data_IF_476201516423
#
_entry.id   IF_476201516423
#
_cell.length_a   1.000
_cell.length_b   1.000
_cell.length_c   1.000
_cell.angle_alpha   90.00
_cell.angle_beta   90.00
_cell.angle_gamma   90.00
#
_symmetry.space_group_name_H-M   'P 1'
#
loop_
_entity.id
_entity.type
_entity.pdbx_description
1 polymer ?
#
# COMPACT_ATOMS: atom_id res chain seq x y z
N UNK A 1 -30.89 -32.31 7.41
CA UNK A 1 -31.88 -31.60 6.70
C UNK A 1 -33.01 -31.88 7.60
N UNK A 2 -32.83 -33.34 8.42
CA UNK A 2 -33.56 -33.95 9.05
C UNK A 2 -34.82 -33.09 9.94
N UNK A 3 -34.50 -33.11 10.67
CA UNK A 3 -34.78 -31.93 12.03
C UNK A 3 -34.78 -30.66 11.75
N UNK A 4 -34.61 -29.97 10.02
CA UNK A 4 -35.82 -28.64 9.50
C UNK A 4 -36.70 -29.37 8.82
N UNK A 5 -36.77 -30.33 8.70
CA UNK A 5 -38.07 -30.72 7.68
C UNK A 5 -38.75 -31.22 8.86
N UNK A 6 -38.30 -32.08 9.89
CA UNK A 6 -39.63 -32.37 11.57
C UNK A 6 -39.99 -31.33 11.81
N UNK A 7 -39.55 -30.41 12.02
CA UNK A 7 -39.93 -28.92 12.02
C UNK A 7 -40.55 -27.85 11.14
N UNK A 8 -40.47 -28.38 9.93
CA UNK A 8 -41.75 -27.79 8.85
C UNK A 8 -40.97 -26.59 8.25
N UNK A 9 -39.69 -25.93 8.75
CA UNK A 9 -38.97 -24.96 8.65
C UNK A 9 -38.70 -24.75 6.83
N UNK A 10 -39.25 -23.57 6.23
CA UNK A 10 -39.34 -23.10 4.99
C UNK A 10 -38.60 -21.66 4.85
N UNK A 11 -37.79 -21.31 3.65
CA UNK A 11 -37.38 -20.28 2.91
C UNK A 11 -38.80 -19.99 2.15
N UNK A 12 -39.28 -19.19 1.91
CA UNK A 12 -39.86 -18.46 0.46
C UNK A 12 -38.57 -17.66 0.11
N UNK A 13 -39.27 -18.23 -1.43
CA UNK A 13 -38.21 -17.69 -2.59
C UNK A 13 -37.94 -16.31 -2.36
N UNK A 14 -38.65 -15.60 -2.38
CA UNK A 14 -38.35 -14.04 -1.81
C UNK A 14 -37.17 -13.77 -0.63
N UNK A 15 -37.33 -14.18 -0.22
CA UNK A 15 -36.18 -14.25 0.97
C UNK A 15 -35.00 -14.55 0.54
N UNK A 16 -35.35 -15.57 -0.05
CA UNK A 16 -33.80 -16.68 -0.78
C UNK A 16 -33.01 -15.66 -1.75
N UNK A 17 -34.03 -15.44 -2.70
CA UNK A 17 -33.54 -14.67 -3.75
C UNK A 17 -32.54 -13.33 -2.93
N UNK A 18 -33.46 -12.26 -1.91
CA UNK A 18 -32.70 -11.39 -1.31
C UNK A 18 -31.66 -12.43 -0.22
N UNK A 19 -31.22 -13.57 0.52
CA UNK A 19 -30.25 -13.87 0.88
C UNK A 19 -29.27 -13.88 -0.16
N UNK A 20 -29.43 -14.59 -1.48
CA UNK A 20 -28.37 -14.76 -2.68
C UNK A 20 -28.14 -13.39 -3.32
N UNK A 21 -29.12 -12.22 -3.41
CA UNK A 21 -28.48 -11.07 -3.44
C UNK A 21 -27.55 -10.21 -2.77
N UNK A 22 -27.85 -10.32 -1.43
CA UNK A 22 -27.55 -10.21 -0.36
C UNK A 22 -25.72 -10.79 -0.23
N UNK A 23 -25.52 -11.64 -0.59
CA UNK A 23 -24.14 -12.44 -0.93
C UNK A 23 -22.63 -11.58 -0.64
N UNK A 24 -21.75 -11.28 0.15
CA UNK A 24 -20.97 -10.58 -0.80
C UNK A 24 -20.34 -11.41 -1.80
N UNK A 25 -20.03 -12.34 -1.72
CA UNK A 25 -19.44 -12.55 -3.02
C UNK A 25 -20.06 -12.85 -4.30
N UNK A 26 -21.12 -12.55 -4.66
CA UNK A 26 -21.96 -12.04 -5.66
C UNK A 26 -22.28 -10.81 -5.94
N UNK A 27 -21.80 -9.43 -5.14
CA UNK A 27 -21.72 -8.27 -5.16
C UNK A 27 -20.42 -8.02 -6.10
N UNK A 28 -20.82 -6.65 -7.22
CA UNK A 28 -20.14 -6.00 -8.17
C UNK A 28 -19.58 -4.61 -7.36
N UNK A 29 -18.75 -4.13 -8.20
CA UNK A 29 -18.15 -2.99 -7.83
C UNK A 29 -19.09 -1.84 -7.53
N UNK A 30 -19.64 -1.63 -6.08
CA UNK A 30 -20.59 -0.60 -5.65
C UNK A 30 -21.52 -1.64 -4.46
N UNK A 31 -21.62 -2.86 -4.77
CA UNK A 31 -21.96 -3.39 -3.44
C UNK A 31 -23.28 -3.82 -3.91
N UNK A 32 -23.69 -4.02 -5.26
CA UNK A 32 -25.30 -4.36 -6.15
C UNK A 32 -24.54 -6.19 -6.48
N UNK A 33 -25.56 -7.11 -6.12
CA UNK A 33 -25.98 -7.70 -6.83
C UNK A 33 -25.32 -8.23 -8.32
N UNK A 34 -24.26 -8.64 -8.54
CA UNK A 34 -23.79 -9.02 -10.10
C UNK A 34 -24.12 -10.37 -10.87
N UNK A 35 -25.17 -10.61 -11.68
CA UNK A 35 -25.55 -11.49 -12.20
C UNK A 35 -23.90 -12.88 -12.19
N UNK A 36 -23.53 -11.87 -13.24
CA UNK A 36 -22.20 -12.53 -14.16
C UNK A 36 -21.17 -13.42 -13.30
N UNK A 37 -21.14 -12.25 -11.93
CA UNK A 37 -20.23 -12.96 -10.33
C UNK A 37 -21.15 -14.50 -10.27
N UNK A 38 -22.09 -14.75 -10.05
CA UNK A 38 -22.73 -16.11 -9.77
C UNK A 38 -22.91 -16.67 -10.94
N UNK A 39 -22.72 -16.52 -12.67
CA UNK A 39 -22.69 -17.21 -13.34
C UNK A 39 -21.15 -17.76 -13.29
N UNK A 40 -20.04 -17.34 -13.42
CA UNK A 40 -18.37 -17.59 -13.21
C UNK A 40 -18.59 -18.34 -11.82
N UNK A 41 -19.06 -18.19 -10.55
CA UNK A 41 -18.91 -18.97 -9.50
C UNK A 41 -19.80 -20.39 -9.75
N UNK A 42 -21.00 -20.64 -10.39
CA UNK A 42 -21.25 -21.61 -11.09
C UNK A 42 -20.63 -22.60 -11.95
N UNK A 43 -20.28 -22.21 -12.78
CA UNK A 43 -18.77 -22.29 -13.77
C UNK A 43 -18.04 -23.63 -12.84
N UNK A 44 -17.21 -22.64 -11.61
CA UNK A 44 -16.33 -22.75 -11.17
C UNK A 44 -16.12 -24.13 -10.19
N UNK A 45 -17.49 -23.76 -9.68
CA UNK A 45 -17.66 -25.37 -8.73
C UNK A 45 -18.84 -26.26 -9.56
N UNK A 46 -19.15 -25.97 -10.94
CA UNK A 46 -19.44 -27.18 -11.71
C UNK A 46 -21.00 -27.30 -11.04
N UNK A 47 -21.82 -26.78 -10.80
CA UNK A 47 -22.85 -26.05 -9.87
C UNK A 47 -23.96 -25.59 -11.20
N UNK A 48 -24.92 -26.38 -11.30
CA UNK A 48 -26.33 -25.72 -12.25
C UNK A 48 -27.28 -24.45 -11.38
N UNK A 49 -27.87 -23.46 -11.82
CA UNK A 49 -28.31 -22.51 -10.93
C UNK A 49 -29.23 -22.85 -10.27
N UNK A 50 -29.98 -24.01 -10.68
CA UNK A 50 -31.17 -24.86 -9.51
C UNK A 50 -30.54 -25.84 -8.68
N UNK A 51 -29.51 -26.20 -8.54
CA UNK A 51 -28.80 -26.84 -7.99
C UNK A 51 -28.15 -26.25 -6.87
N UNK A 52 -27.74 -24.74 -7.10
CA UNK A 52 -26.94 -23.77 -6.26
C UNK A 52 -28.09 -23.34 -5.18
N UNK A 53 -29.48 -22.88 -5.98
CA UNK A 53 -30.48 -22.51 -5.48
C UNK A 53 -31.27 -23.20 -3.89
N UNK A 54 -31.30 -24.60 -4.74
CA UNK A 54 -31.34 -25.85 -3.64
C UNK A 54 -30.63 -25.63 -2.43
N UNK A 55 -28.98 -25.88 -3.01
CA UNK A 55 -27.98 -25.56 -1.72
C UNK A 55 -28.07 -24.54 -0.79
N UNK A 56 -28.46 -23.25 -1.53
CA UNK A 56 -28.67 -21.98 -0.98
C UNK A 56 -30.06 -22.44 0.45
N UNK A 57 -31.17 -23.03 -0.29
CA UNK A 57 -32.47 -23.48 0.37
C UNK A 57 -31.76 -23.94 1.72
N UNK A 58 -31.31 -25.01 1.33
CA UNK A 58 -30.89 -25.94 2.69
C UNK A 58 -29.91 -25.27 3.57
N UNK A 59 -29.32 -24.30 3.49
CA UNK A 59 -27.93 -23.62 4.51
C UNK A 59 -29.20 -22.43 4.96
N UNK A 60 -30.24 -21.97 4.24
CA UNK A 60 -30.87 -20.82 5.31
C UNK A 60 -31.55 -21.31 6.41
N UNK A 61 -32.70 -22.80 5.94
CA UNK A 61 -33.31 -23.26 6.53
C UNK A 61 -32.16 -24.02 8.02
N UNK A 62 -31.23 -24.32 7.58
CA UNK A 62 -30.37 -24.91 8.43
C UNK A 62 -30.01 -23.66 9.66
N UNK A 63 -29.95 -22.44 8.88
CA UNK A 63 -29.66 -21.76 9.60
C UNK A 63 -30.88 -20.77 10.25
N UNK A 64 -32.13 -20.80 9.85
CA UNK A 64 -33.10 -20.68 10.85
C UNK A 64 -33.26 -22.11 12.33
N UNK A 65 -32.76 -23.12 11.94
CA UNK A 65 -32.65 -23.80 12.83
C UNK A 65 -31.71 -23.39 14.31
N UNK A 66 -30.48 -23.40 13.78
CA UNK A 66 -29.52 -22.93 14.67
C UNK A 66 -29.64 -21.41 15.02
N UNK A 67 -30.21 -20.54 14.35
CA UNK A 67 -30.95 -18.91 14.97
C UNK A 67 -31.83 -19.20 16.42
N UNK A 68 -32.80 -19.82 16.01
CA UNK A 68 -33.83 -20.68 16.68
C UNK A 68 -33.43 -21.01 17.92
N UNK A 69 -32.63 -21.71 17.85
CA UNK A 69 -31.98 -22.82 18.74
C UNK A 69 -31.00 -21.81 19.90
N UNK A 70 -29.81 -21.26 18.95
CA UNK A 70 -29.13 -20.25 19.97
C UNK A 70 -29.03 -18.37 19.59
N UNK A 71 -30.59 -17.98 19.26
CA UNK A 71 -30.57 -16.42 18.71
C UNK A 71 -31.19 -15.81 19.97
N UNK A 72 -31.81 -16.71 21.00
CA UNK A 72 -31.69 -16.22 22.26
C UNK A 72 -30.72 -16.03 23.24
N UNK A 73 -29.97 -16.78 23.29
CA UNK A 73 -28.39 -16.90 24.14
C UNK A 73 -27.89 -15.38 24.36
N UNK A 74 -28.06 -14.84 25.00
CA UNK A 74 -27.44 -13.75 25.85
C UNK A 74 -25.97 -14.58 26.25
N UNK A 75 -25.05 -13.84 26.29
CA UNK A 75 -23.87 -13.73 26.67
C UNK A 75 -24.01 -13.86 27.92
N UNK A 76 -23.29 -14.36 29.07
CA UNK A 76 -23.70 -13.55 30.53
C UNK A 76 -23.44 -12.56 30.84
N UNK A 77 -23.41 -11.42 31.51
CA UNK A 77 -23.13 -9.93 31.59
C UNK A 77 -21.81 -10.15 31.79
N UNK A 78 -21.69 -11.05 32.94
CA UNK A 78 -20.93 -11.23 33.59
C UNK A 78 -19.15 -11.54 33.03
N UNK A 79 -19.12 -12.21 31.89
CA UNK A 79 -18.66 -12.80 30.93
C UNK A 79 -18.04 -11.32 29.27
N UNK A 80 -19.47 -10.86 29.24
CA UNK A 80 -18.81 -9.95 28.30
C UNK A 80 -18.43 -8.70 29.14
N UNK A 81 -18.65 -8.53 30.73
CA UNK A 81 -17.68 -7.00 31.60
C UNK A 81 -16.01 -7.70 31.28
N UNK A 82 -15.71 -8.82 31.80
CA UNK A 82 -15.13 -9.52 32.24
C UNK A 82 -13.63 -9.29 30.90
N UNK A 83 -14.31 -10.02 29.72
CA UNK A 83 -13.74 -9.72 28.45
C UNK A 83 -13.58 -8.60 27.57
N UNK A 84 -14.51 -7.24 28.02
CA UNK A 84 -14.04 -5.96 28.10
C UNK A 84 -13.26 -5.25 28.97
N UNK A 85 -13.00 -5.65 30.50
CA UNK A 85 -12.10 -5.36 31.17
C UNK A 85 -10.61 -5.91 30.62
N UNK A 86 -10.89 -7.10 30.04
CA UNK A 86 -9.27 -7.97 29.74
C UNK A 86 -8.90 -7.10 28.42
N UNK A 87 -9.59 -6.94 27.07
CA UNK A 87 -9.45 -6.40 25.85
C UNK A 87 -8.76 -4.72 26.90
N UNK A 88 -9.73 -4.10 27.28
CA UNK A 88 -9.31 -2.29 27.71
C UNK A 88 -7.72 -2.46 28.58
N UNK A 89 -7.77 -2.92 29.44
CA UNK A 89 -7.06 -3.23 30.66
C UNK A 89 -5.25 -2.37 29.80
N UNK A 90 -5.39 -1.24 30.55
CA UNK A 90 -3.90 -0.60 30.55
C UNK A 90 -3.21 -0.67 31.69
N UNK A 91 -2.16 -0.75 31.35
CA UNK A 91 -0.76 -0.61 32.43
C UNK A 91 0.21 0.57 32.60
N UNK A 92 0.32 0.98 33.47
CA UNK A 92 1.91 1.61 33.62
C UNK A 92 2.81 1.23 33.88
N UNK A 93 4.07 1.05 33.44
CA UNK A 93 4.97 0.17 33.25
C UNK A 93 6.46 1.09 33.76
N UNK A 94 7.23 1.14 35.25
CA UNK A 94 8.59 1.31 34.86
C UNK A 94 9.87 0.33 34.51
N UNK A 95 10.23 0.74 33.83
CA UNK A 95 11.47 -0.06 33.27
C UNK A 95 12.96 0.66 32.98
N UNK A 96 14.03 -0.25 32.91
CA UNK A 96 15.42 0.00 32.54
C UNK A 96 15.20 -0.70 31.05
N UNK A 97 15.78 0.39 30.02
CA UNK A 97 16.43 -0.08 28.65
C UNK A 97 17.92 -0.13 28.59
N UNK A 98 18.30 -1.26 28.41
CA UNK A 98 18.99 -1.61 28.54
C UNK A 98 19.98 -2.01 26.96
N UNK A 99 20.67 -1.36 26.53
CA UNK A 99 21.00 -0.97 24.89
C UNK A 99 23.05 -1.38 25.29
N UNK A 100 23.30 -1.28 23.60
CA UNK A 100 24.18 -1.57 23.40
C UNK A 100 25.79 -0.72 24.37
N UNK A 101 25.48 0.67 24.47
CA UNK A 101 25.91 1.42 24.93
C UNK A 101 26.32 1.27 26.16
N UNK A 102 25.05 0.35 26.89
CA UNK A 102 25.72 0.18 28.63
C UNK A 102 26.09 -1.34 29.31
N UNK A 103 26.60 -1.94 28.28
CA UNK A 103 26.99 -3.15 28.11
C UNK A 103 29.07 -3.13 27.89
N UNK A 104 29.24 -1.93 27.25
CA UNK A 104 30.64 -1.71 26.66
C UNK A 104 30.91 -2.56 25.33
N UNK A 105 31.78 -2.07 24.85
CA UNK A 105 32.39 -2.28 23.94
C UNK A 105 32.96 -3.69 23.35
N UNK A 106 32.47 -3.99 22.05
CA UNK A 106 33.08 -5.83 22.08
C UNK A 106 34.15 -5.68 21.29
N UNK A 107 35.27 -6.41 21.80
CA UNK A 107 36.61 -6.34 21.07
C UNK A 107 36.28 -6.86 20.34
N UNK A 108 37.59 -6.76 19.30
CA UNK A 108 37.47 -7.77 18.24
C UNK A 108 37.91 -9.13 19.14
N UNK A 109 37.68 -10.56 18.23
CA UNK A 109 38.00 -11.60 18.99
C UNK A 109 39.37 -12.02 18.22
N UNK A 110 40.12 -13.04 19.45
CA UNK A 110 41.31 -13.52 19.16
C UNK A 110 41.16 -14.27 18.36
N UNK A 111 42.29 -14.78 17.08
CA UNK A 111 42.30 -15.50 15.89
C UNK A 111 41.90 -16.92 16.21
N UNK A 112 42.27 -17.59 17.33
CA UNK A 112 41.86 -18.77 17.42
C UNK A 112 40.38 -18.61 17.83
N UNK A 113 39.86 -17.76 18.49
CA UNK A 113 38.29 -17.87 18.81
C UNK A 113 37.36 -17.50 17.69
N UNK A 114 38.05 -16.49 16.44
CA UNK A 114 37.53 -16.08 15.13
C UNK A 114 37.02 -17.53 14.36
N UNK A 115 38.83 -18.57 14.50
CA UNK A 115 38.75 -19.87 13.98
C UNK A 115 37.27 -20.74 13.92
N UNK A 116 37.87 -20.57 15.31
CA UNK A 116 36.89 -21.80 16.08
C UNK A 116 35.09 -21.42 15.92
N UNK A 117 35.03 -20.29 15.85
CA UNK A 117 33.61 -19.76 15.52
C UNK A 117 33.24 -20.07 14.11
N UNK A 118 33.88 -19.85 13.37
CA UNK A 118 33.73 -20.00 11.89
C UNK A 118 33.51 -21.43 11.61
N UNK A 119 34.15 -22.49 12.34
CA UNK A 119 34.08 -23.62 11.87
C UNK A 119 33.56 -24.26 12.56
N UNK A 120 32.37 -23.68 13.48
CA UNK A 120 30.83 -23.95 14.43
C UNK A 120 29.62 -23.33 13.42
N UNK A 121 30.00 -22.26 12.74
CA UNK A 121 29.08 -21.62 12.13
C UNK A 121 28.95 -21.55 10.65
N UNK A 122 30.25 -22.66 9.99
CA UNK A 122 30.57 -22.34 8.58
C UNK A 122 29.29 -22.96 7.79
N UNK A 123 28.13 -22.98 7.86
CA UNK A 123 27.39 -23.32 6.87
C UNK A 123 26.27 -22.03 6.57
N UNK A 124 26.81 -21.01 7.72
CA UNK A 124 25.63 -19.52 7.42
C UNK A 124 26.91 -18.36 6.48
N UNK A 125 28.00 -18.75 6.77
CA UNK A 125 28.99 -17.79 5.90
C UNK A 125 29.27 -19.29 4.62
N UNK A 126 28.39 -19.97 3.89
CA UNK A 126 28.68 -20.51 2.60
C UNK A 126 28.28 -19.42 1.85
N UNK A 127 29.23 -19.33 0.45
CA UNK A 127 28.05 -18.82 -0.80
C UNK A 127 26.96 -19.69 -1.22
N UNK A 128 25.89 -18.80 -1.57
CA UNK A 128 24.50 -19.19 -2.23
C UNK A 128 25.04 -19.78 -3.57
N UNK A 129 24.14 -20.61 -4.28
CA UNK A 129 24.02 -20.77 -5.71
C UNK A 129 23.80 -19.51 -6.09
N UNK A 130 24.51 -18.90 -7.06
CA UNK A 130 23.73 -17.83 -8.31
C UNK A 130 23.48 -18.83 -9.60
N UNK A 131 22.84 -17.79 -10.75
CA UNK A 131 22.39 -17.70 -11.99
C UNK A 131 22.80 -17.21 -12.87
N UNK A 132 23.49 -17.20 -13.78
CA UNK A 132 23.75 -16.23 -14.40
C UNK A 132 22.52 -16.29 -15.80
N UNK A 133 21.52 -15.12 -16.13
CA UNK A 133 20.82 -15.12 -17.23
C UNK A 133 20.94 -14.42 -18.14
N UNK A 134 20.02 -14.75 -19.72
CA UNK A 134 20.07 -13.58 -20.17
C UNK A 134 18.73 -13.39 -21.02
N UNK A 135 18.20 -12.33 -20.88
CA UNK A 135 16.47 -11.78 -21.12
C UNK A 135 16.26 -10.96 -21.85
N UNK A 136 14.84 -11.06 -22.63
CA UNK A 136 14.60 -9.91 -23.52
C UNK A 136 13.15 -9.56 -23.13
N UNK A 137 13.31 -8.16 -22.62
CA UNK A 137 12.04 -7.59 -22.39
C UNK A 137 11.08 -6.89 -23.68
N UNK A 138 9.91 -7.54 -23.72
CA UNK A 138 9.44 -6.75 -24.89
C UNK A 138 8.13 -5.95 -23.93
N UNK A 139 8.24 -4.58 -23.83
CA UNK A 139 7.19 -3.83 -23.37
C UNK A 139 6.86 -2.61 -24.48
N UNK A 140 5.67 -1.56 -24.33
CA UNK A 140 5.25 -0.86 -25.18
C UNK A 140 6.63 0.56 -24.95
N UNK A 141 7.61 0.68 -24.02
CA UNK A 141 8.31 1.17 -23.84
C UNK A 141 10.29 1.02 -24.14
N UNK A 142 9.72 -0.53 -24.49
CA UNK A 142 11.14 -0.64 -25.24
C UNK A 142 10.85 -1.12 -26.66
N UNK A 143 9.64 -1.30 -27.15
CA UNK A 143 8.98 -1.11 -28.65
C UNK A 143 9.36 0.22 -29.26
N UNK A 144 8.64 1.19 -28.18
CA UNK A 144 8.26 2.42 -29.17
C UNK A 144 9.02 3.20 -30.03
N UNK A 145 8.83 3.82 -30.43
CA UNK A 145 9.68 4.34 -32.06
C UNK A 145 8.60 5.39 -32.35
N UNK A 146 9.60 6.59 -31.38
CA UNK A 146 8.76 8.10 -31.82
C UNK A 146 9.24 8.54 -32.57
N UNK A 147 10.50 8.44 -33.27
CA UNK A 147 10.79 9.18 -34.38
C UNK A 147 9.89 8.51 -35.73
N UNK A 148 8.92 7.41 -35.21
CA UNK A 148 7.81 7.16 -36.43
C UNK A 148 6.97 7.73 -36.58
N UNK A 149 6.72 8.36 -35.46
CA UNK A 149 5.60 9.38 -35.49
C UNK A 149 5.78 10.59 -36.11
N UNK A 150 5.01 11.24 -36.92
CA UNK A 150 4.65 12.07 -38.06
C UNK A 150 4.56 13.39 -37.21
N UNK A 151 4.50 14.45 -37.45
CA UNK A 151 3.74 15.70 -37.44
C UNK A 151 2.70 15.51 -37.81
N UNK A 152 1.85 15.04 -38.25
CA UNK A 152 1.04 15.35 -38.84
C UNK A 152 -0.13 14.34 -38.07
N UNK A 153 0.55 13.09 -37.66
CA UNK A 153 -0.43 12.49 -36.71
C UNK A 153 -0.63 13.19 -35.33
N UNK A 154 0.62 13.74 -34.88
CA UNK A 154 1.12 14.43 -33.52
C UNK A 154 -0.27 15.59 -33.55
N UNK A 155 -0.19 16.05 -34.77
CA UNK A 155 -0.98 17.28 -34.63
C UNK A 155 -2.68 17.07 -34.38
N UNK A 156 -2.72 15.84 -35.11
CA UNK A 156 -4.15 15.30 -35.39
C UNK A 156 -5.06 14.45 -33.69
N UNK A 157 -3.90 14.28 -33.40
CA UNK A 157 -4.40 13.41 -32.24
C UNK A 157 -4.23 15.04 -30.92
N UNK A 158 -3.39 15.84 -31.10
CA UNK A 158 -3.50 16.85 -30.00
C UNK A 158 -4.82 17.62 -30.22
N UNK A 159 -4.95 18.03 -31.69
CA UNK A 159 -6.72 18.36 -31.97
C UNK A 159 -7.87 17.70 -31.51
N UNK A 160 -7.47 15.91 -31.44
CA UNK A 160 -8.38 15.01 -30.77
C UNK A 160 -8.68 15.40 -29.60
N UNK A 161 -7.39 15.76 -28.82
CA UNK A 161 -7.44 16.03 -27.31
C UNK A 161 -7.38 17.24 -26.73
N UNK A 162 -7.31 18.01 -27.72
CA UNK A 162 -7.66 19.87 -27.09
C UNK A 162 -8.00 20.07 -25.79
N UNK A 163 -9.43 19.39 -25.64
CA UNK A 163 -10.20 19.30 -23.85
C UNK A 163 -9.24 18.79 -22.82
N UNK A 164 -8.12 17.98 -23.06
CA UNK A 164 -7.14 17.05 -22.13
C UNK A 164 -6.29 18.34 -21.92
N UNK A 165 -5.55 19.48 -22.77
CA UNK A 165 -5.22 20.43 -22.74
C UNK A 165 -5.55 21.22 -22.31
N UNK A 166 -6.86 21.97 -21.85
CA UNK A 166 -7.44 23.17 -21.71
C UNK A 166 -7.66 23.51 -20.41
N UNK A 167 -7.05 23.71 -19.69
CA UNK A 167 -7.20 24.42 -17.99
C UNK A 167 -8.26 25.63 -18.18
N UNK A 168 -9.75 25.62 -17.65
CA UNK A 168 -10.71 26.25 -17.87
C UNK A 168 -10.15 27.59 -16.83
N UNK A 169 -10.95 28.62 -16.63
CA UNK A 169 -10.50 29.61 -15.91
C UNK A 169 -10.99 29.82 -14.85
N UNK A 170 -9.82 29.59 -13.67
CA UNK A 170 -10.05 29.52 -12.47
C UNK A 170 -10.23 30.82 -11.86
N UNK A 171 -10.67 31.20 -10.37
CA UNK A 171 -11.26 32.60 -9.29
C UNK A 171 -11.14 32.07 -8.09
N UNK A 172 -10.20 32.39 -7.45
CA UNK A 172 -10.19 32.40 -6.24
C UNK A 172 -11.62 32.71 -5.09
N UNK A 173 -12.17 32.41 -4.61
CA UNK A 173 -13.78 32.88 -4.33
C UNK A 173 -14.04 33.44 -2.52
N UNK A 174 -14.15 34.03 -2.44
CA UNK A 174 -14.91 34.28 -0.98
C UNK A 174 -16.33 34.42 -1.03
N UNK A 175 -16.96 33.73 -0.20
CA UNK A 175 -18.46 33.54 -0.26
C UNK A 175 -19.00 34.15 1.22
N UNK A 176 -19.92 35.30 1.72
CA UNK A 176 -20.25 35.14 2.77
C UNK A 176 -22.00 34.69 2.35
N UNK A 177 -22.46 33.97 3.30
CA UNK A 177 -23.79 33.84 3.18
C UNK A 177 -24.42 34.68 4.16
N UNK A 178 -26.27 35.18 3.66
CA UNK A 178 -27.15 35.76 4.89
C UNK A 178 -28.32 34.77 5.20
N UNK A 179 -29.22 35.47 5.93
CA UNK A 179 -30.31 34.43 6.71
C UNK A 179 -31.55 35.05 5.78
N UNK A 180 -31.19 36.38 5.14
CA UNK A 180 -32.45 36.59 4.35
C UNK A 180 -31.89 37.60 3.07
N UNK A 181 -32.84 37.56 2.16
CA UNK A 181 -32.74 38.23 1.09
C UNK A 181 -32.20 40.23 1.32
N UNK A 182 -33.02 40.60 2.59
CA UNK A 182 -33.11 41.99 3.01
C UNK A 182 -31.89 42.24 3.29
N UNK A 183 -31.17 40.87 4.26
CA UNK A 183 -29.55 41.33 5.19
C UNK A 183 -28.32 40.84 4.64
N UNK A 184 -28.91 40.50 2.96
CA UNK A 184 -27.87 40.65 2.01
C UNK A 184 -27.70 41.75 1.26
N UNK A 185 -28.89 42.13 0.85
CA UNK A 185 -29.13 43.89 0.17
C UNK A 185 -28.14 44.99 1.33
N UNK A 186 -29.04 44.70 2.71
CA UNK A 186 -28.42 45.90 3.01
C UNK A 186 -26.99 45.89 3.21
N UNK A 187 -25.92 44.16 3.70
CA UNK A 187 -24.89 44.66 3.38
C UNK A 187 -24.01 44.56 2.21
N UNK A 188 -24.97 44.65 0.77
CA UNK A 188 -24.01 44.59 -0.44
C UNK A 188 -24.50 46.59 -0.62
N UNK A 189 -25.04 47.29 -0.02
CA UNK A 189 -25.44 48.89 -0.05
C UNK A 189 -24.38 49.18 0.93
N UNK A 190 -23.74 48.75 2.14
CA UNK A 190 -22.50 48.75 2.68
C UNK A 190 -21.45 48.96 2.09
N UNK A 191 -21.39 47.98 1.05
CA UNK A 191 -19.98 47.84 0.31
C UNK A 191 -20.08 48.81 -0.70
N UNK A 192 -21.36 49.05 -1.15
CA UNK A 192 -21.09 50.58 -2.28
C UNK A 192 -21.10 51.94 -1.70
N UNK A 193 -21.18 51.72 -0.40
CA UNK A 193 -20.65 52.89 0.47
C UNK A 193 -19.39 53.14 0.97
N UNK A 194 -18.64 52.11 0.58
CA UNK A 194 -17.35 52.20 0.92
C UNK A 194 -17.00 51.27 1.85
N UNK A 195 -17.38 50.29 2.18
CA UNK A 195 -17.37 49.36 3.01
C UNK A 195 -16.69 48.00 2.13
N UNK A 196 -15.15 47.22 3.02
CA UNK A 196 -15.11 45.94 2.15
C UNK A 196 -15.47 45.08 2.93
N UNK A 197 -14.95 43.88 2.23
CA UNK A 197 -15.63 42.63 2.13
C UNK A 197 -14.88 42.20 3.44
N UNK A 198 -13.62 42.52 3.87
CA UNK A 198 -13.45 41.63 5.28
C UNK A 198 -13.61 42.64 6.38
N UNK A 199 -14.44 44.45 6.32
CA UNK A 199 -15.27 44.70 7.23
C UNK A 199 -16.63 44.23 7.64
N UNK A 200 -16.84 43.57 7.14
CA UNK A 200 -18.34 42.87 6.68
C UNK A 200 -17.90 41.63 7.61
N UNK A 201 -16.99 40.79 6.95
CA UNK A 201 -16.17 39.95 7.69
C UNK A 201 -15.85 39.90 9.26
N UNK A 202 -15.45 40.87 9.39
CA UNK A 202 -15.26 40.82 11.12
C UNK A 202 -16.30 41.74 11.23
N UNK A 203 -17.42 42.24 10.99
CA UNK A 203 -18.36 42.67 11.73
C UNK A 203 -19.21 41.25 12.45
N UNK A 204 -19.15 40.26 11.39
CA UNK A 204 -19.84 39.08 11.43
C UNK A 204 -19.17 38.54 12.37
N UNK A 205 -18.27 38.33 13.12
CA UNK A 205 -16.89 37.26 13.83
C UNK A 205 -16.98 36.29 13.06
N UNK A 206 -16.88 36.47 11.48
CA UNK A 206 -16.62 35.12 10.17
C UNK A 206 -14.96 35.17 10.48
N UNK A 207 -14.08 33.83 10.96
CA UNK A 207 -12.75 33.04 10.03
C UNK A 207 -12.93 33.40 8.83
N UNK A 208 -11.62 33.33 8.04
CA UNK A 208 -10.83 33.19 6.85
C UNK A 208 -11.70 31.84 6.89
N UNK A 209 -11.87 30.95 7.32
CA UNK A 209 -12.09 29.34 6.87
C UNK A 209 -13.92 29.40 6.31
N UNK A 210 -14.32 30.53 7.25
CA UNK A 210 -16.04 30.82 7.15
C UNK A 210 -16.18 31.34 5.86
N UNK A 211 -15.20 31.36 5.06
CA UNK A 211 -16.34 32.63 4.05
C UNK A 211 -14.95 32.14 2.69
N UNK A 212 -13.81 31.04 2.87
CA UNK A 212 -13.36 30.99 1.66
C UNK A 212 -13.37 29.57 0.97
N UNK A 213 -13.82 29.93 -0.54
CA UNK A 213 -14.46 28.91 -1.39
C UNK A 213 -13.48 27.97 -1.96
N UNK A 214 -12.11 28.73 -1.62
CA UNK A 214 -11.17 28.19 -2.27
C UNK A 214 -10.98 28.63 -4.32
N UNK A 215 -10.04 27.87 -4.91
CA UNK A 215 -9.82 28.30 -6.63
C UNK A 215 -10.45 27.14 -6.96
N UNK A 216 -11.63 27.79 -7.80
CA UNK A 216 -13.08 26.79 -8.49
C UNK A 216 -12.81 27.19 -9.79
N UNK A 217 -13.45 26.68 -10.32
CA UNK A 217 -13.77 27.12 -11.99
C UNK A 217 -15.17 26.60 -12.42
N UNK A 218 -15.62 27.45 -13.27
CA UNK A 218 -17.34 27.70 -13.43
C UNK A 218 -18.14 26.57 -13.27
N UNK A 219 -17.51 25.24 -13.50
CA UNK A 219 -18.53 24.09 -13.86
C UNK A 219 -18.78 23.65 -12.16
N UNK A 220 -17.76 24.14 -11.18
CA UNK A 220 -17.74 23.40 -10.02
C UNK A 220 -18.65 23.93 -9.01
N UNK A 221 -19.33 25.19 -9.52
CA UNK A 221 -20.31 25.29 -8.63
C UNK A 221 -21.44 24.83 -8.59
N UNK A 222 -22.41 24.07 -7.60
CA UNK A 222 -23.53 23.36 -7.68
C UNK A 222 -24.72 24.47 -8.00
N UNK A 223 -24.80 25.53 -7.63
CA UNK A 223 -25.21 26.60 -8.13
C UNK A 223 -24.86 27.51 -9.04
N UNK A 224 -25.40 27.40 -10.44
CA UNK A 224 -25.44 27.91 -11.35
C UNK A 224 -25.49 29.51 -11.63
N UNK A 225 -26.31 30.37 -10.73
CA UNK A 225 -26.34 31.15 -10.30
C UNK A 225 -25.20 32.18 -9.61
N UNK A 226 -24.59 31.17 -8.48
CA UNK A 226 -23.58 31.90 -7.94
C UNK A 226 -22.20 31.65 -8.99
N UNK A 227 -22.14 30.42 -9.79
CA UNK A 227 -21.47 30.54 -10.80
C UNK A 227 -21.38 31.67 -11.86
N UNK A 228 -22.59 32.10 -12.18
CA UNK A 228 -22.40 33.30 -12.74
C UNK A 228 -21.75 34.53 -12.43
N UNK A 229 -22.57 34.61 -11.02
CA UNK A 229 -22.60 35.73 -10.44
C UNK A 229 -20.69 35.82 -10.19
N UNK A 230 -20.37 34.78 -9.76
CA UNK A 230 -18.94 35.08 -9.48
C UNK A 230 -17.44 34.61 -10.93
N UNK A 231 -18.25 34.65 -11.60
CA UNK A 231 -17.62 34.26 -12.65
C UNK A 231 -18.02 35.81 -13.70
N UNK A 232 -18.72 36.69 -13.25
CA UNK A 232 -18.97 38.22 -14.18
C UNK A 232 -17.94 39.67 -13.34
N UNK A 233 -17.45 39.05 -12.42
CA UNK A 233 -16.70 39.64 -11.07
C UNK A 233 -15.17 39.71 -11.68
N UNK A 234 -14.46 41.28 -11.82
CA UNK A 234 -13.44 41.64 -12.17
C UNK A 234 -12.63 40.98 -10.61
N UNK A 235 -11.25 40.65 -10.94
CA UNK A 235 -10.65 40.37 -9.40
C UNK A 235 -10.41 41.71 -8.61
N UNK A 236 -10.46 41.36 -7.20
CA UNK A 236 -10.78 41.80 -6.34
C UNK A 236 -12.31 42.80 -6.35
N UNK A 237 -13.25 42.37 -7.13
CA UNK A 237 -14.30 42.74 -7.13
C UNK A 237 -15.54 41.89 -6.41
N UNK A 238 -16.70 42.70 -5.62
CA UNK A 238 -17.33 42.54 -4.88
C UNK A 238 -18.73 42.03 -5.25
N UNK A 239 -19.57 41.36 -5.37
CA UNK A 239 -21.16 41.15 -5.90
C UNK A 239 -21.92 41.81 -5.21
N UNK A 240 -23.26 42.50 -5.81
CA UNK A 240 -24.37 42.64 -4.62
C UNK A 240 -24.92 41.40 -3.83
N UNK A 241 -26.28 41.26 -3.45
CA UNK A 241 -26.75 40.62 -3.18
C UNK A 241 -27.22 39.31 -4.42
N UNK A 242 -26.74 37.94 -4.02
CA UNK A 242 -27.08 37.14 -5.30
C UNK A 242 -27.69 36.14 -4.95
N UNK A 243 -29.11 35.75 -4.85
CA UNK A 243 -29.95 34.80 -4.60
C UNK A 243 -29.84 33.49 -5.29
N UNK A 244 -29.24 32.31 -4.29
CA UNK A 244 -28.45 31.01 -4.66
C UNK A 244 -29.77 30.20 -3.94
N UNK A 245 -29.53 28.64 -4.52
CA UNK A 245 -30.72 27.84 -4.12
C UNK A 245 -30.93 27.46 -2.63
N UNK A 246 -30.16 27.77 -2.28
CA UNK A 246 -29.91 27.18 -0.44
C UNK A 246 -29.94 28.38 0.43
N UNK A 247 -29.09 29.67 -0.13
CA UNK A 247 -29.28 31.29 0.78
C UNK A 247 -28.80 32.25 -0.30
N UNK A 248 -29.05 33.49 0.23
CA UNK A 248 -28.27 34.37 -0.17
C UNK A 248 -27.22 34.85 -0.24
N UNK A 249 -26.39 35.67 -1.09
CA UNK A 249 -24.83 35.33 -0.56
C UNK A 249 -24.29 36.70 -1.15
N UNK A 250 -23.09 36.99 -0.75
CA UNK A 250 -22.06 37.94 -1.09
C UNK A 250 -20.90 37.23 -1.44
N UNK A 251 -20.12 37.51 -2.95
CA UNK A 251 -18.78 36.92 -3.15
C UNK A 251 -17.99 38.29 -3.50
N UNK A 252 -16.62 37.61 -2.98
CA UNK A 252 -15.84 38.22 -3.97
C UNK A 252 -14.69 37.30 -4.49
N UNK A 253 -14.45 38.10 -5.47
CA UNK A 253 -13.08 37.57 -5.94
C UNK A 253 -11.45 37.85 -6.05
N UNK A 254 -11.18 37.03 -4.80
CA UNK A 254 -9.82 37.61 -5.00
C UNK A 254 -8.45 37.50 -6.22
N UNK A 255 -8.55 36.58 -6.96
CA UNK A 255 -8.01 36.48 -8.11
C UNK A 255 -8.55 35.61 -9.30
N UNK A 256 -8.03 35.92 -10.31
CA UNK A 256 -8.48 35.38 -11.48
C UNK A 256 -7.48 34.41 -12.05
N UNK A 257 -7.42 33.41 -12.12
CA UNK A 257 -6.83 32.73 -13.35
C UNK A 257 -6.99 32.34 -14.82
N UNK A 258 -6.58 33.18 -15.43
CA UNK A 258 -7.24 32.96 -16.81
C UNK A 258 -7.21 31.44 -17.64
N UNK A 259 -8.29 30.97 -18.31
CA UNK A 259 -8.21 29.83 -19.08
C UNK A 259 -6.68 30.01 -19.94
N UNK A 260 -6.25 28.58 -20.06
CA UNK A 260 -4.98 28.16 -20.72
C UNK A 260 -5.13 27.35 -21.11
N UNK A 261 -5.21 27.10 -22.75
CA UNK A 261 -4.89 26.23 -23.31
C UNK A 261 -3.40 25.69 -24.07
N UNK A 262 -2.97 24.30 -23.45
CA UNK A 262 -1.42 24.42 -23.76
C UNK A 262 -1.33 24.02 -25.40
N UNK A 263 -0.44 25.11 -25.51
CA UNK A 263 0.07 24.80 -27.21
C UNK A 263 0.64 23.80 -27.78
N UNK A 264 0.19 23.16 -29.01
CA UNK A 264 0.63 22.00 -29.10
C UNK A 264 2.53 21.89 -29.37
N UNK A 265 3.49 22.98 -29.44
CA UNK A 265 4.59 22.86 -29.43
C UNK A 265 5.18 22.41 -28.01
N UNK A 266 4.11 22.68 -26.85
CA UNK A 266 4.85 22.54 -25.31
C UNK A 266 4.49 21.21 -25.18
N UNK A 267 3.12 20.06 -25.62
CA UNK A 267 2.41 18.93 -25.40
C UNK A 267 3.29 18.22 -26.74
N UNK A 268 3.85 18.25 -27.74
CA UNK A 268 3.98 17.46 -28.56
C UNK A 268 5.10 16.72 -28.45
N UNK A 269 6.08 16.32 -27.85
CA UNK A 269 7.02 15.42 -26.79
C UNK A 269 5.89 14.34 -26.75
N UNK A 270 5.00 14.82 -25.38
CA UNK A 270 4.03 14.19 -24.39
C UNK A 270 3.46 13.16 -25.80
N UNK A 271 2.51 13.86 -26.75
CA UNK A 271 1.77 12.76 -28.02
C UNK A 271 2.18 12.47 -28.62
N UNK A 272 3.52 12.79 -28.81
CA UNK A 272 4.67 11.78 -29.84
C UNK A 272 4.58 10.50 -29.08
N UNK A 273 5.56 10.59 -27.59
CA UNK A 273 5.78 9.26 -27.07
C UNK A 273 4.07 8.43 -26.83
N UNK A 274 3.43 9.25 -26.30
CA UNK A 274 1.66 8.42 -26.19
C UNK A 274 1.35 7.29 -27.56
N UNK A 275 1.56 7.92 -28.65
CA UNK A 275 1.42 7.44 -29.80
C UNK A 275 2.01 6.67 -30.31
N UNK A 276 3.33 6.25 -29.97
CA UNK A 276 4.45 5.66 -30.08
C UNK A 276 4.32 4.44 -29.61
N UNK A 277 3.96 4.59 -28.23
CA UNK A 277 3.45 3.36 -27.51
C UNK A 277 2.17 2.47 -27.27
N UNK A 278 1.54 3.90 -27.84
CA UNK A 278 -0.27 2.62 -28.40
C UNK A 278 0.02 1.97 -29.65
N UNK A 279 1.25 2.26 -30.75
CA UNK A 279 1.73 1.81 -32.20
C UNK A 279 2.16 0.44 -31.40
N UNK A 280 3.21 0.31 -30.56
CA UNK A 280 3.95 -0.43 -29.76
C UNK A 280 3.31 -1.51 -29.06
N UNK A 281 1.80 -0.96 -28.13
CA UNK A 281 0.89 -1.83 -27.85
C UNK A 281 0.54 -2.95 -28.84
N UNK A 282 -0.05 -2.49 -30.24
CA UNK A 282 -0.61 -3.33 -31.05
C UNK A 282 0.48 -4.28 -31.73
N UNK A 283 1.52 -3.65 -31.96
CA UNK A 283 2.77 -4.60 -32.16
C UNK A 283 2.95 -5.78 -31.54
N UNK A 284 3.21 -5.74 -30.00
CA UNK A 284 3.35 -6.80 -28.83
C UNK A 284 2.97 -7.97 -29.47
N UNK A 285 1.50 -8.09 -29.29
CA UNK A 285 0.95 -9.32 -29.26
C UNK A 285 1.62 -9.84 -31.14
N UNK A 286 1.80 -9.62 -32.16
CA UNK A 286 2.09 -9.81 -32.90
C UNK A 286 3.72 -10.72 -33.00
N UNK A 287 4.33 -9.70 -32.05
CA UNK A 287 6.10 -10.27 -31.88
C UNK A 287 5.92 -10.99 -30.86
N UNK A 288 4.93 -11.25 -30.02
CA UNK A 288 5.07 -11.99 -29.10
C UNK A 288 4.55 -13.73 -29.73
N UNK A 289 4.27 -13.54 -30.72
CA UNK A 289 3.74 -15.11 -31.68
C UNK A 289 4.89 -15.30 -32.71
N UNK A 290 5.78 -14.25 -32.85
CA UNK A 290 6.29 -14.25 -34.03
C UNK A 290 7.83 -14.97 -32.73
N UNK A 291 8.04 -14.70 -31.53
CA UNK A 291 8.92 -15.00 -30.71
C UNK A 291 9.06 -15.98 -30.51
N UNK A 292 7.62 -16.69 -29.89
CA UNK A 292 7.48 -18.07 -29.81
C UNK A 292 7.79 -18.86 -30.71
N UNK A 293 7.26 -18.83 -31.74
CA UNK A 293 7.35 -19.83 -33.24
C UNK A 293 9.04 -19.82 -33.20
N UNK A 294 9.83 -18.81 -33.32
CA UNK A 294 11.19 -19.00 -33.20
C UNK A 294 11.55 -19.65 -32.18
N UNK A 295 11.02 -19.10 -31.04
CA UNK A 295 11.84 -20.16 -29.60
C UNK A 295 11.39 -21.91 -29.94
N UNK A 296 10.02 -22.02 -30.01
CA UNK A 296 9.76 -23.42 -30.32
C UNK A 296 10.89 -23.93 -31.86
N UNK A 297 10.88 -23.21 -32.78
CA UNK A 297 11.86 -23.69 -33.24
C UNK A 297 13.46 -23.65 -33.39
N UNK A 298 13.48 -23.47 -32.65
CA UNK A 298 14.88 -23.72 -31.34
C UNK A 298 15.54 -22.60 -31.17
N UNK A 299 15.45 -21.72 -31.85
CA UNK A 299 16.01 -20.56 -32.17
C UNK A 299 16.96 -19.96 -30.44
N UNK A 300 18.02 -19.29 -30.10
CA UNK A 300 18.28 -18.86 -28.88
C UNK A 300 18.33 -17.14 -28.87
N UNK A 301 18.29 -16.83 -27.21
CA UNK A 301 18.01 -15.69 -27.11
C UNK A 301 18.96 -14.10 -27.85
N UNK A 302 19.88 -14.58 -28.43
CA UNK A 302 20.74 -14.11 -29.37
C UNK A 302 20.31 -13.60 -30.49
N UNK A 303 19.75 -15.03 -31.50
CA UNK A 303 19.30 -15.09 -32.83
C UNK A 303 18.24 -13.91 -32.46
N UNK A 304 16.78 -14.11 -31.88
CA UNK A 304 16.10 -13.72 -31.76
C UNK A 304 15.68 -12.12 -31.56
N UNK A 305 17.17 -11.73 -30.33
CA UNK A 305 17.29 -10.02 -30.36
C UNK A 305 17.60 -9.47 -31.77
N UNK A 306 18.60 -10.38 -32.25
CA UNK A 306 19.14 -10.30 -33.93
C UNK A 306 18.18 -9.68 -34.95
N UNK A 307 17.20 -10.67 -35.21
CA UNK A 307 15.92 -11.18 -35.93
C UNK A 307 14.92 -10.04 -35.30
N UNK A 308 14.80 -9.63 -34.64
CA UNK A 308 13.42 -8.87 -34.16
C UNK A 308 14.15 -7.36 -33.88
N UNK A 309 15.31 -7.21 -33.79
CA UNK A 309 15.94 -6.02 -32.87
C UNK A 309 15.58 -5.64 -31.94
N UNK A 310 15.29 -6.68 -30.79
CA UNK A 310 15.34 -6.70 -29.35
C UNK A 310 16.44 -6.75 -28.64
N UNK A 311 16.60 -5.68 -27.68
CA UNK A 311 17.87 -5.49 -26.77
C UNK A 311 17.93 -6.71 -25.66
N UNK A 312 18.98 -7.76 -26.04
CA UNK A 312 19.27 -8.65 -25.25
C UNK A 312 20.01 -8.57 -24.15
N UNK A 313 19.88 -8.33 -22.41
CA UNK A 313 19.88 -8.07 -21.46
C UNK A 313 20.84 -9.41 -20.70
N UNK A 314 21.98 -8.87 -19.94
CA UNK A 314 22.69 -10.29 -18.95
C UNK A 314 22.91 -9.38 -17.99
N UNK A 315 22.27 -9.45 -17.28
CA UNK A 315 22.44 -8.98 -15.42
C UNK A 315 23.56 -9.65 -15.11
N UNK A 316 23.87 -9.03 -13.76
CA UNK A 316 25.05 -9.86 -13.20
C UNK A 316 24.18 -10.88 -12.25
N UNK A 317 25.56 -12.19 -12.19
CA UNK A 317 24.61 -13.36 -11.52
C UNK A 317 24.27 -13.23 -10.08
N UNK A 318 23.15 -13.39 -9.99
CA UNK A 318 22.09 -13.82 -8.78
C UNK A 318 21.64 -14.81 -7.81
N UNK A 319 21.59 -15.16 -6.67
CA UNK A 319 21.14 -16.15 -5.69
C UNK A 319 19.52 -15.79 -5.11
N UNK A 320 19.14 -17.17 -5.24
CA UNK A 320 17.49 -16.93 -4.84
C UNK A 320 16.82 -16.02 -4.25
N UNK A 321 17.44 -15.07 -3.47
CA UNK A 321 16.50 -13.73 -3.25
C UNK A 321 17.01 -12.82 -4.04
N UNK A 322 17.43 -12.85 -5.39
CA UNK A 322 18.21 -11.80 -6.32
C UNK A 322 18.94 -10.97 -6.19
N UNK A 323 19.86 -11.09 -5.22
CA UNK A 323 21.20 -10.24 -4.70
C UNK A 323 22.05 -11.01 -6.03
N UNK A 324 22.58 -9.79 -6.14
CA UNK A 324 23.89 -10.36 -7.12
C UNK A 324 25.31 -10.31 -6.22
N UNK A 325 26.02 -11.26 -6.98
CA UNK A 325 27.62 -11.53 -6.36
C UNK A 325 28.28 -10.41 -5.25
N UNK A 326 27.83 -9.40 -5.45
CA UNK A 326 28.75 -8.29 -4.77
C UNK A 326 27.86 -7.81 -3.47
N UNK A 327 26.39 -8.27 -3.02
CA UNK A 327 26.20 -8.35 -2.28
C UNK A 327 24.54 -7.16 -2.47
N UNK A 328 24.06 -6.50 -3.51
CA UNK A 328 23.38 -5.37 -3.59
C UNK A 328 22.20 -6.20 -4.22
N UNK A 329 21.02 -5.87 -4.95
CA UNK A 329 19.91 -6.09 -5.68
C UNK A 329 20.31 -6.50 -7.09
N UNK A 330 20.03 -7.42 -7.51
CA UNK A 330 20.47 -7.05 -9.56
C UNK A 330 19.92 -6.70 -9.85
N UNK A 331 20.01 -6.32 -11.09
CA UNK A 331 19.86 -5.68 -12.12
C UNK A 331 18.89 -6.64 -12.40
N UNK A 332 16.96 -7.22 -11.80
CA UNK A 332 15.93 -7.67 -12.54
C UNK A 332 15.28 -6.89 -13.05
N UNK A 333 14.40 -7.45 -14.16
CA UNK A 333 13.24 -7.04 -14.61
C UNK A 333 12.24 -7.71 -13.24
N UNK A 334 11.20 -6.79 -13.06
CA UNK A 334 10.28 -6.73 -11.70
C UNK A 334 9.27 -7.67 -12.46
N UNK A 335 9.49 -9.11 -12.84
CA UNK A 335 8.79 -10.39 -13.72
C UNK A 335 8.00 -11.56 -12.59
N UNK A 336 6.84 -11.29 -12.29
CA UNK A 336 6.44 -12.46 -11.05
C UNK A 336 6.98 -13.87 -11.81
N UNK A 337 8.01 -14.59 -10.93
CA UNK A 337 8.71 -15.70 -11.14
C UNK A 337 10.09 -16.09 -11.25
N UNK A 338 10.27 -14.61 -11.93
CA UNK A 338 11.99 -14.48 -13.04
C UNK A 338 12.70 -15.42 -12.29
N UNK A 339 12.93 -15.44 -10.74
CA UNK A 339 14.00 -15.74 -9.92
C UNK A 339 14.12 -17.65 -9.41
N UNK A 340 12.45 -17.59 -9.01
CA UNK A 340 11.86 -18.93 -8.69
C UNK A 340 12.34 -19.81 -10.24
N UNK A 341 11.64 -19.06 -11.37
CA UNK A 341 12.14 -19.78 -12.53
C UNK A 341 13.42 -20.66 -13.29
N UNK A 342 14.26 -19.31 -12.81
CA UNK A 342 15.84 -19.29 -12.94
C UNK A 342 16.84 -20.54 -12.10
N UNK A 343 16.25 -20.31 -10.95
CA UNK A 343 16.54 -21.45 -10.00
C UNK A 343 15.94 -22.92 -10.57
N UNK A 344 14.29 -22.81 -10.86
CA UNK A 344 14.17 -24.27 -11.47
C UNK A 344 14.53 -25.07 -12.49
N UNK A 345 15.27 -24.24 -12.91
CA UNK A 345 15.66 -24.39 -14.75
C UNK A 345 17.00 -24.46 -14.61
N UNK A 346 17.23 -25.81 -16.10
CA UNK A 346 18.80 -25.76 -16.24
C UNK A 346 19.23 -24.54 -17.71
N UNK A 347 20.80 -25.02 -17.44
CA UNK A 347 21.34 -24.44 -18.63
C UNK A 347 20.81 -25.32 -19.81
N UNK A 348 20.44 -24.13 -21.16
CA UNK A 348 20.10 -24.63 -22.25
C UNK A 348 18.48 -24.94 -22.43
N UNK A 349 17.84 -25.16 -20.94
CA UNK A 349 16.40 -25.52 -20.98
C UNK A 349 15.70 -23.95 -21.39
N UNK A 350 14.58 -24.17 -22.61
CA UNK A 350 13.61 -23.37 -23.13
C UNK A 350 12.43 -23.24 -21.35
N UNK A 351 12.81 -21.82 -21.04
CA UNK A 351 11.72 -21.24 -20.13
C UNK A 351 10.37 -20.44 -20.58
N UNK A 352 9.08 -20.94 -20.14
CA UNK A 352 7.98 -20.06 -20.81
C UNK A 352 8.35 -18.40 -20.28
N UNK A 353 7.41 -18.22 -21.38
CA UNK A 353 7.36 -16.47 -21.49
C UNK A 353 6.72 -16.37 -20.01
N UNK A 354 7.18 -15.19 -19.12
CA UNK A 354 6.71 -14.45 -18.18
C UNK A 354 6.12 -13.20 -18.61
N UNK A 355 4.86 -12.92 -17.61
CA UNK A 355 4.74 -11.54 -17.83
C UNK A 355 5.53 -10.41 -16.76
N UNK A 356 5.51 -9.13 -18.00
CA UNK A 356 5.95 -8.08 -17.37
C UNK A 356 5.21 -7.01 -17.36
N UNK A 357 4.87 -6.65 -16.46
CA UNK A 357 3.90 -5.43 -15.94
C UNK A 357 2.34 -5.56 -16.48
N UNK A 358 1.82 -4.90 -16.83
CA UNK A 358 0.33 -5.05 -17.58
C UNK A 358 0.08 -5.39 -19.10
N UNK A 359 1.16 -5.41 -20.15
CA UNK A 359 1.45 -5.37 -21.57
C UNK A 359 2.59 -5.98 -21.57
N UNK A 360 3.15 -6.74 -21.35
CA UNK A 360 4.69 -6.85 -21.30
C UNK A 360 5.04 -7.89 -21.27
N UNK A 361 5.91 -8.81 -21.87
CA UNK A 361 6.98 -10.03 -21.74
C UNK A 361 7.87 -10.24 -21.43
N UNK A 362 8.56 -11.50 -21.00
CA UNK A 362 10.12 -11.56 -20.76
C UNK A 362 10.08 -13.07 -20.99
N UNK A 363 11.15 -13.18 -22.25
CA UNK A 363 11.75 -14.34 -21.90
C UNK A 363 13.41 -14.68 -21.73
N UNK A 364 13.15 -15.40 -20.99
CA UNK A 364 14.64 -15.57 -20.01
C UNK A 364 15.31 -16.99 -20.61
N UNK A 365 17.00 -17.23 -20.40
CA UNK A 365 17.35 -18.43 -20.65
C UNK A 365 18.38 -18.51 -19.85
N UNK A 366 18.46 -19.21 -18.62
CA UNK A 366 19.53 -19.71 -17.97
C UNK A 366 21.05 -19.96 -18.66
N UNK A 367 21.94 -19.43 -18.24
CA UNK A 367 23.29 -19.31 -19.15
C UNK A 367 24.81 -19.97 -18.51
N UNK A 368 24.45 -19.71 -17.24
CA UNK A 368 25.23 -19.94 -16.26
C UNK A 368 24.88 -20.56 -15.09
N UNK A 369 25.14 -22.04 -14.16
CA UNK A 369 25.17 -22.11 -12.50
C UNK A 369 26.78 -21.61 -11.63
N UNK A 370 26.64 -21.35 -11.49
CA UNK A 370 27.58 -21.18 -10.08
C UNK A 370 26.69 -21.75 -9.00
N UNK A 371 27.37 -22.65 -8.77
CA UNK A 371 27.26 -24.04 -7.66
C UNK A 371 27.27 -23.51 -6.12
N UNK A 372 26.78 -23.65 -5.02
CA UNK A 372 26.85 -23.26 -3.87
C UNK A 372 28.19 -23.75 -3.31
N UNK A 373 29.09 -22.81 -2.47
CA UNK A 373 30.40 -22.99 -1.91
C UNK A 373 30.55 -22.67 -0.89
N UNK A 374 31.59 -23.48 0.36
CA UNK A 374 32.27 -23.16 1.52
C UNK A 374 33.13 -21.70 0.96
N UNK A 375 32.90 -20.92 1.66
CA UNK A 375 34.13 -20.03 1.70
C UNK A 375 35.38 -19.99 2.74
N UNK A 376 36.24 -19.79 2.29
CA UNK A 376 37.74 -19.51 3.52
C UNK A 376 37.28 -18.42 4.52
N UNK A 377 38.16 -18.67 5.95
CA UNK A 377 37.81 -17.69 6.44
C UNK A 377 38.28 -16.43 6.33
N UNK A 378 39.50 -16.14 5.34
CA UNK A 378 39.67 -14.80 4.83
C UNK A 378 38.71 -14.40 3.94
N UNK A 379 38.18 -15.15 2.99
CA UNK A 379 37.17 -14.54 2.22
C UNK A 379 35.96 -13.89 3.69
N UNK A 380 36.16 -14.13 4.15
CA UNK A 380 34.79 -13.61 5.13
C UNK A 380 34.90 -13.26 6.54
N UNK A 381 36.03 -12.87 6.72
CA UNK A 381 36.40 -12.43 8.38
C UNK A 381 35.83 -11.73 8.66
N UNK A 382 35.43 -10.77 7.72
CA UNK A 382 34.91 -9.30 8.17
C UNK A 382 33.33 -9.27 8.55
N UNK A 383 32.56 -10.40 7.99
CA UNK A 383 31.67 -11.41 8.60
C UNK A 383 31.15 -11.61 9.61
N UNK A 384 32.30 -12.91 9.58
CA UNK A 384 32.47 -13.38 11.19
C UNK A 384 33.05 -12.45 11.99
N UNK A 385 33.48 -11.86 11.88
CA UNK A 385 33.90 -10.67 12.69
C UNK A 385 32.36 -9.90 13.49
N UNK A 386 32.21 -9.25 13.12
CA UNK A 386 30.64 -8.63 12.84
C UNK A 386 29.42 -9.73 13.33
N UNK A 387 29.04 -11.06 12.59
CA UNK A 387 28.43 -11.91 13.34
C UNK A 387 29.19 -12.22 14.60
N UNK A 388 30.12 -12.53 14.91
CA UNK A 388 30.48 -13.02 16.48
C UNK A 388 30.68 -11.82 17.69
N UNK A 389 30.78 -10.58 16.84
CA UNK A 389 30.16 -9.37 17.91
C UNK A 389 28.86 -9.33 18.27
N UNK A 390 28.03 -9.44 17.22
CA UNK A 390 26.70 -9.59 17.32
C UNK A 390 26.43 -10.17 18.37
N UNK A 391 26.87 -11.29 18.05
CA UNK A 391 26.29 -12.85 19.22
C UNK A 391 26.90 -12.25 20.85
N UNK A 392 28.10 -11.98 20.71
CA UNK A 392 28.90 -11.41 22.28
C UNK A 392 27.78 -10.88 22.68
N UNK A 393 27.40 -9.09 21.87
CA UNK A 393 26.83 -8.36 22.07
C UNK A 393 25.30 -8.72 23.29
N UNK A 394 24.54 -9.68 21.82
CA UNK A 394 23.27 -10.38 22.54
C UNK A 394 23.63 -10.76 23.91
N UNK A 395 24.54 -11.72 23.80
CA UNK A 395 24.72 -12.70 25.26
C UNK A 395 25.17 -11.39 26.77
N UNK A 396 25.74 -10.39 25.85
CA UNK A 396 26.03 -9.90 27.38
C UNK A 396 24.78 -8.60 27.75
N UNK A 397 23.95 -8.51 26.60
CA UNK A 397 22.73 -7.85 27.09
C UNK A 397 21.76 -8.50 27.74
N UNK A 398 21.88 -10.10 27.31
CA UNK A 398 21.11 -11.08 28.43
C UNK A 398 21.49 -11.48 29.48
N UNK A 399 22.38 -11.43 29.75
CA UNK A 399 22.97 -11.65 30.89
C UNK A 399 22.91 -10.53 31.87
N UNK A 400 23.36 -9.15 31.27
CA UNK A 400 22.98 -8.20 32.30
C UNK A 400 21.48 -8.14 32.85
N UNK A 401 20.69 -8.30 31.89
CA UNK A 401 19.01 -8.45 31.89
C UNK A 401 18.45 -9.08 32.94
N UNK A 402 19.37 -10.47 32.81
CA UNK A 402 19.21 -11.18 34.14
C UNK A 402 19.85 -10.99 35.39
N UNK A 403 20.89 -10.59 35.53
CA UNK A 403 21.13 -9.90 36.79
C UNK A 403 20.74 -9.15 37.25
N UNK A 404 20.10 -8.09 36.66
CA UNK A 404 19.21 -6.96 36.81
C UNK A 404 17.98 -7.35 37.43
N UNK A 405 17.59 -8.52 36.78
CA UNK A 405 15.60 -9.48 36.74
C UNK A 405 15.70 -9.83 38.30
N UNK A 406 17.12 -10.80 38.67
CA UNK A 406 17.25 -11.33 39.96
C UNK A 406 17.40 -9.98 41.35
N UNK A 407 18.16 -9.31 41.13
CA UNK A 407 18.31 -8.71 41.91
C UNK A 407 16.80 -7.36 42.39
N UNK A 408 16.16 -7.29 40.94
CA UNK A 408 14.57 -7.01 40.90
C UNK A 408 13.79 -7.95 41.75
N UNK A 409 13.67 -9.18 41.98
CA UNK A 409 13.30 -10.31 42.42
C UNK A 409 13.82 -10.07 43.88
N UNK A 410 14.61 -10.35 44.55
CA UNK A 410 15.67 -10.09 45.71
C UNK A 410 14.65 -8.68 46.59
N UNK A 411 13.74 -7.73 45.60
CA UNK A 411 13.25 -6.65 46.46
C UNK A 411 14.20 -5.43 45.93
N UNK A 412 15.42 -5.37 45.28
CA UNK A 412 15.89 -3.99 45.07
C UNK A 412 15.00 -3.20 44.35
N UNK A 413 14.64 -1.56 44.30
CA UNK A 413 13.90 -1.11 43.51
C UNK A 413 14.56 -0.91 42.41
N UNK A 414 13.71 -0.24 41.22
CA UNK A 414 14.35 -0.27 40.12
C UNK A 414 15.16 1.06 40.02
N UNK A 415 14.71 2.41 40.98
CA UNK A 415 15.87 3.24 41.02
C UNK A 415 17.57 2.82 41.80
N UNK A 416 16.86 2.15 42.35
CA UNK A 416 18.24 1.56 42.94
C UNK A 416 19.24 0.55 42.25
N UNK A 417 18.88 -0.28 41.18
CA UNK A 417 19.38 -0.55 39.80
C UNK A 417 19.49 0.44 38.72
N UNK A 418 18.82 1.38 38.42
CA UNK A 418 19.13 2.50 37.55
C UNK A 418 20.47 3.08 38.29
N UNK A 419 20.49 3.40 39.48
CA UNK A 419 21.84 4.04 39.81
C UNK A 419 23.20 3.71 40.19
N UNK A 420 22.86 2.27 40.24
CA UNK A 420 24.34 1.04 39.96
C UNK A 420 24.68 0.65 38.36
N UNK A 421 23.72 1.11 37.71
CA UNK A 421 24.26 0.57 36.34
C UNK A 421 24.26 1.64 35.50
N UNK A 422 23.83 2.95 36.12
CA UNK A 422 23.91 4.20 35.16
C UNK A 422 22.90 4.22 34.16
N UNK A 423 21.89 3.79 34.29
CA UNK A 423 20.79 3.37 33.39
C UNK A 423 19.64 4.15 34.05
N UNK A 424 18.74 5.16 33.09
CA UNK A 424 17.57 6.12 33.66
C UNK A 424 16.16 5.05 33.58
N UNK A 425 15.40 4.87 35.04
CA UNK A 425 13.98 4.50 34.85
C UNK A 425 13.12 5.53 33.88
N UNK A 426 12.55 4.55 32.99
CA UNK A 426 11.63 5.13 32.36
C UNK A 426 10.31 4.66 32.84
N UNK A 427 9.25 5.63 32.43
CA UNK A 427 7.51 5.41 32.39
C UNK A 427 7.28 5.49 31.30
N UNK A 428 6.28 4.60 30.94
CA UNK A 428 5.34 3.95 30.31
C UNK A 428 3.96 3.80 30.46
N UNK A 429 3.26 4.97 30.12
CA UNK A 429 1.76 4.73 30.88
C UNK A 429 0.84 4.06 29.28
N UNK A 430 -0.18 3.54 29.89
CA UNK A 430 -1.33 3.14 29.14
C UNK A 430 -0.93 2.54 27.76
N UNK A 431 0.24 1.48 28.02
CA UNK A 431 0.59 0.02 27.38
C UNK A 431 -0.78 -0.81 27.58
N UNK A 432 -1.17 -1.18 26.43
CA UNK A 432 -2.10 -2.19 26.13
C UNK A 432 -1.48 -3.65 25.57
N UNK A 433 -2.81 -4.47 25.77
CA UNK A 433 -2.13 -6.04 25.40
C UNK A 433 -1.46 -6.21 23.41
N UNK A 434 -2.42 -5.45 23.09
CA UNK A 434 -2.15 -5.43 21.59
C UNK A 434 -2.04 -4.68 20.43
N UNK A 435 -1.35 -3.18 21.26
CA UNK A 435 -0.81 -2.45 20.34
C UNK A 435 0.57 -2.04 20.93
N UNK A 436 2.25 -2.63 20.26
CA UNK A 436 3.23 -2.15 20.22
C UNK A 436 3.44 -0.37 20.01
N UNK A 437 4.16 -0.30 21.04
CA UNK A 437 4.29 0.94 20.67
C UNK A 437 5.61 1.71 21.76
N UNK A 438 6.42 2.58 21.64
CA UNK A 438 7.65 3.06 21.87
C UNK A 438 8.49 2.17 21.73
N UNK A 439 9.10 2.00 23.09
CA UNK A 439 10.54 0.72 23.31
C UNK A 439 9.36 -0.69 23.97
N UNK A 440 8.35 -0.89 23.54
CA UNK A 440 7.35 -1.85 23.41
C UNK A 440 7.15 -2.59 22.35
N UNK A 441 7.76 -3.62 21.96
CA UNK A 441 7.16 -4.85 20.91
C UNK A 441 6.51 -5.51 21.43
N UNK A 442 5.97 -6.67 20.40
CA UNK A 442 5.22 -7.82 21.52
C UNK A 442 5.86 -8.45 22.50
N UNK A 443 7.05 -9.18 22.18
CA UNK A 443 7.40 -9.58 23.61
C UNK A 443 7.32 -9.08 25.06
N UNK A 444 7.93 -7.85 24.69
CA UNK A 444 7.62 -6.66 26.41
C UNK A 444 6.45 -6.61 26.42
N UNK A 445 5.10 -6.69 25.61
CA UNK A 445 4.00 -6.18 25.91
C UNK A 445 3.82 -7.28 26.69
N UNK A 446 3.84 -8.57 26.35
CA UNK A 446 3.53 -10.06 26.32
C UNK A 446 3.73 -10.21 28.00
N UNK A 447 5.15 -9.67 28.45
CA UNK A 447 5.68 -9.61 29.59
C UNK A 447 4.70 -9.04 30.57
N UNK A 448 4.75 -7.83 29.92
CA UNK A 448 3.46 -6.36 31.29
C UNK A 448 2.73 -7.41 31.08
N UNK A 449 2.48 -8.10 30.53
CA UNK A 449 0.61 -8.37 31.14
C UNK A 449 0.62 -9.96 31.79
N UNK A 450 2.06 -10.50 31.54
CA UNK A 450 2.44 -12.53 32.07
C UNK A 450 1.83 -12.48 33.49
N UNK A 451 1.91 -11.62 34.38
CA UNK A 451 1.86 -11.54 35.56
C UNK A 451 0.93 -10.17 36.57
N UNK A 452 0.74 -10.21 37.84
CA UNK A 452 0.02 -9.61 38.40
C UNK A 452 0.36 -8.11 38.30
N UNK A 453 0.15 -7.38 38.99
CA UNK A 453 0.60 -6.01 39.06
C UNK A 453 1.64 -5.84 40.12
N UNK A 454 3.11 -5.55 40.10
CA UNK A 454 4.03 -5.24 40.63
C UNK A 454 5.24 -6.79 40.03
N UNK A 455 4.61 -7.69 39.08
CA UNK A 455 5.67 -8.13 38.71
C UNK A 455 7.18 -7.81 37.90
N UNK A 456 8.20 -8.53 37.76
CA UNK A 456 9.01 -8.07 37.02
C UNK A 456 9.33 -8.93 36.17
N UNK A 457 9.98 -8.65 35.22
CA UNK A 457 10.00 -9.22 34.11
C UNK A 457 11.15 -8.91 33.56
N UNK A 458 11.85 -9.58 32.12
CA UNK A 458 12.72 -8.88 31.60
C UNK A 458 11.97 -9.42 29.84
N UNK A 459 12.35 -8.22 28.98
CA UNK A 459 12.11 -9.15 27.40
C UNK A 459 12.66 -8.21 26.06
N UNK A 460 12.84 -8.48 25.48
CA UNK A 460 13.34 -7.58 23.86
C UNK A 460 12.80 -6.54 24.12
N UNK A 461 13.16 -5.21 23.30
CA UNK A 461 12.80 -3.89 23.12
C UNK A 461 12.24 -4.10 21.49
N UNK A 462 11.24 -2.85 21.35
CA UNK A 462 10.89 -2.79 19.73
C UNK A 462 11.95 -2.73 18.76
#
# INVERSE_FOLDING_TARGET
NDSAEDLKLGVSDERLATIIQSDPALQGPGGRYDRNRLQQLLRNSGYTEDEYVVQRRNIAERAQLAEGIAGGMKAPTSYVEALAAYQRATRTVDYLLITAEHVGEIEDPAADTLSAYFEDNKADFRAPEYREIKFIALTPETLARPADVTDEEARAEYERRKQDFHEPERRRIRQMSFPSQEAAEEAAAQLQNGKTFDDLKAERNLSDNDVNLGVMAKADFLDEALGDAAFSLKEGETSGAVEGRFSTVILNVQQITPEHTQPFEEVQAEIVQDLAKEQAEREILDLLDEVEDARAGGALLDEIGERFSLPVKAPEAFDASGKSMSGGEADLPDAEGLVTGAFDSDIGIENDVLQLGERGFLWYDVTKVIPARDRSLDEVRDEVVAAWKQEQLTERLSNTAADLLAKAEDGTPLPALADQTGLEVKTASDVRRNTPSGDFGRESVSAVFSGPVGTVATAQSA
#
